data_IF_328381665800
#
_entry.id   IF_328381665800
#
_cell.length_a   1.000
_cell.length_b   1.000
_cell.length_c   1.000
_cell.angle_alpha   90.00
_cell.angle_beta   90.00
_cell.angle_gamma   90.00
#
_symmetry.space_group_name_H-M   'P 1'
#
loop_
_entity.id
_entity.type
_entity.pdbx_description
1 polymer ?
#
# COMPACT_ATOMS: atom_id res chain seq x y z
N UNK A 1 21.14 22.07 -7.32
CA UNK A 1 20.09 21.58 -8.18
C UNK A 1 19.50 20.06 -7.88
N UNK A 2 18.84 20.28 -6.50
CA UNK A 2 18.94 18.29 -6.04
C UNK A 2 17.41 17.60 -6.30
N UNK A 3 16.42 18.69 -7.20
CA UNK A 3 15.54 18.40 -7.30
C UNK A 3 14.80 18.65 -8.61
N UNK A 4 13.94 17.98 -9.47
CA UNK A 4 13.20 18.50 -11.00
C UNK A 4 11.90 18.92 -10.77
N UNK A 5 11.29 20.16 -11.21
CA UNK A 5 10.15 20.27 -11.16
C UNK A 5 9.16 19.47 -12.06
N UNK A 6 8.41 18.97 -11.69
CA UNK A 6 7.48 18.29 -12.78
C UNK A 6 6.34 19.11 -13.53
N UNK A 7 5.68 18.86 -14.52
CA UNK A 7 4.65 19.03 -15.10
C UNK A 7 3.43 19.33 -14.58
N UNK A 8 2.59 21.07 -14.09
CA UNK A 8 1.48 20.70 -13.33
C UNK A 8 0.30 19.94 -13.51
N UNK A 9 -0.40 19.47 -12.52
CA UNK A 9 -1.91 19.00 -12.92
C UNK A 9 -2.78 19.69 -12.74
N UNK A 10 -3.91 19.78 -13.59
CA UNK A 10 -5.15 20.49 -13.76
C UNK A 10 -5.21 20.78 -12.19
N UNK A 11 -5.58 22.20 -11.69
CA UNK A 11 -6.58 21.81 -10.22
C UNK A 11 -5.62 21.88 -9.13
N UNK A 12 -4.30 21.80 -9.11
CA UNK A 12 -3.46 22.01 -8.52
C UNK A 12 -2.86 22.90 -8.07
N UNK A 13 -3.02 24.30 -6.95
CA UNK A 13 -2.09 25.18 -6.86
C UNK A 13 -0.40 25.57 -6.77
N UNK A 14 -0.29 23.99 -6.40
CA UNK A 14 1.24 24.03 -6.54
C UNK A 14 1.75 23.15 -7.39
N UNK A 15 3.21 22.77 -7.73
CA UNK A 15 3.98 22.42 -8.60
C UNK A 15 4.74 20.86 -7.95
N UNK A 16 4.69 19.71 -8.24
CA UNK A 16 5.49 18.50 -7.79
C UNK A 16 6.79 18.79 -8.21
N UNK A 17 7.70 17.99 -7.02
CA UNK A 17 9.01 18.08 -7.53
C UNK A 17 9.97 16.90 -7.00
N UNK A 18 10.31 16.19 -7.95
CA UNK A 18 10.81 14.81 -7.89
C UNK A 18 12.69 14.78 -7.13
N UNK A 19 13.16 14.49 -6.45
CA UNK A 19 14.65 14.58 -5.63
C UNK A 19 15.63 13.40 -6.80
N UNK A 20 17.06 13.89 -7.46
CA UNK A 20 17.84 13.73 -8.54
C UNK A 20 18.66 12.92 -7.95
N UNK A 21 18.23 11.80 -6.31
CA UNK A 21 19.65 11.21 -6.13
C UNK A 21 19.55 9.59 -6.07
N UNK A 22 18.47 9.29 -7.16
CA UNK A 22 18.06 8.10 -7.56
C UNK A 22 19.16 8.07 -8.79
N UNK A 23 20.14 6.88 -9.20
CA UNK A 23 20.55 6.35 -10.39
C UNK A 23 19.81 5.88 -11.42
N UNK A 24 18.30 5.50 -11.20
CA UNK A 24 17.37 5.12 -11.84
C UNK A 24 16.21 5.13 -11.89
N UNK A 25 15.80 6.71 -12.85
CA UNK A 25 14.81 7.67 -12.95
C UNK A 25 13.72 7.16 -13.70
N UNK A 26 13.93 6.13 -14.26
CA UNK A 26 13.00 5.70 -15.42
C UNK A 26 12.47 4.65 -14.49
N UNK A 27 12.94 3.64 -13.89
CA UNK A 27 12.12 3.14 -12.85
C UNK A 27 10.96 4.05 -12.16
N UNK A 28 11.74 4.36 -11.17
CA UNK A 28 10.85 5.48 -10.33
C UNK A 28 9.99 5.88 -10.72
N UNK A 29 9.69 6.77 -11.52
CA UNK A 29 9.00 7.25 -12.58
C UNK A 29 7.97 6.11 -12.74
N UNK A 30 8.05 5.15 -13.33
CA UNK A 30 7.06 3.83 -13.89
C UNK A 30 6.75 3.67 -12.24
N UNK A 31 7.05 3.55 -11.54
CA UNK A 31 6.25 3.00 -10.19
C UNK A 31 6.01 4.11 -9.42
N UNK A 32 6.14 5.34 -9.32
CA UNK A 32 5.02 6.14 -9.09
C UNK A 32 3.58 6.25 -9.74
N UNK A 33 4.21 6.33 -10.91
CA UNK A 33 2.63 6.24 -12.03
C UNK A 33 2.08 5.17 -11.75
N UNK A 34 2.76 3.62 -12.00
CA UNK A 34 1.89 2.85 -11.46
C UNK A 34 1.62 2.82 -10.36
N UNK A 35 1.50 3.73 -8.94
CA UNK A 35 1.06 4.06 -8.02
C UNK A 35 0.12 4.78 -8.26
N UNK A 36 -0.08 5.64 -8.85
CA UNK A 36 -0.99 6.32 -8.70
C UNK A 36 -2.60 5.26 -8.92
N UNK A 37 -3.15 5.86 -7.76
CA UNK A 37 -4.46 5.13 -7.50
C UNK A 37 -5.35 5.38 -8.32
N UNK A 38 -5.18 3.67 -8.99
CA UNK A 38 -6.52 3.66 -9.85
C UNK A 38 -7.45 2.59 -9.39
N UNK A 39 -8.40 3.00 -8.27
CA UNK A 39 -9.22 1.55 -7.83
C UNK A 39 -8.57 0.47 -6.63
N UNK A 40 -7.11 0.54 -5.90
CA UNK A 40 -6.79 0.15 -4.92
C UNK A 40 -8.07 0.01 -3.83
N UNK A 41 -8.56 0.45 -3.50
CA UNK A 41 -9.48 0.80 -2.23
C UNK A 41 -10.48 -0.46 -2.38
N UNK A 42 -10.96 -0.47 -3.43
CA UNK A 42 -11.56 -2.38 -3.51
C UNK A 42 -10.88 -3.61 -3.12
N UNK A 43 -9.98 -3.67 -3.88
CA UNK A 43 -8.84 -4.88 -3.65
C UNK A 43 -8.46 -4.79 -1.96
N UNK A 44 -8.33 -3.47 -1.86
CA UNK A 44 -7.37 -3.52 -0.73
C UNK A 44 -8.28 -4.28 0.80
N UNK A 45 -9.97 -3.61 0.40
CA UNK A 45 -11.24 -3.57 1.57
C UNK A 45 -10.79 -5.51 1.36
N UNK A 46 -11.20 -5.56 0.07
CA UNK A 46 -11.42 -7.24 -0.27
C UNK A 46 -10.38 -7.93 0.67
N UNK A 47 -9.28 -7.89 0.51
CA UNK A 47 -7.93 -8.43 1.48
C UNK A 47 -7.90 -8.11 2.26
N UNK A 48 -8.51 -7.14 2.99
CA UNK A 48 -8.55 -7.04 4.46
C UNK A 48 -9.85 -7.44 4.97
N UNK A 49 -10.73 -8.05 4.59
CA UNK A 49 -12.04 -8.79 4.79
C UNK A 49 -11.78 -10.44 4.60
N UNK A 50 -11.03 -10.77 3.92
CA UNK A 50 -10.29 -11.95 3.76
C UNK A 50 -9.68 -12.59 5.20
N UNK A 51 -8.31 -11.53 5.07
CA UNK A 51 -7.30 -12.08 5.97
C UNK A 51 -8.19 -11.67 7.81
N UNK A 52 -9.07 -10.66 7.73
CA UNK A 52 -10.18 -10.64 9.11
C UNK A 52 -10.45 -12.01 9.24
N UNK A 53 -11.14 -12.43 8.13
CA UNK A 53 -11.76 -14.00 8.79
C UNK A 53 -10.61 -14.96 8.82
N UNK A 54 -9.96 -14.88 8.36
CA UNK A 54 -8.85 -15.77 8.71
C UNK A 54 -8.18 -15.69 9.93
N UNK A 55 -8.30 -14.67 10.44
CA UNK A 55 -7.55 -14.20 12.00
C UNK A 55 -8.25 -15.04 12.88
N UNK A 56 -9.71 -14.37 12.70
CA UNK A 56 -10.66 -14.63 13.40
C UNK A 56 -10.99 -16.53 13.50
N UNK A 57 -10.71 -17.60 12.36
CA UNK A 57 -11.06 -18.79 12.46
C UNK A 57 -9.33 -19.25 13.46
N UNK A 58 -7.88 -18.68 13.02
CA UNK A 58 -6.96 -19.14 13.41
C UNK A 58 -6.71 -19.18 15.11
N UNK A 59 -7.46 -17.67 15.30
CA UNK A 59 -8.05 -17.86 17.10
C UNK A 59 -8.92 -18.53 17.68
N UNK A 60 -9.81 -18.56 17.16
CA UNK A 60 -10.90 -19.98 17.54
C UNK A 60 -10.55 -21.58 17.57
N UNK A 61 -8.94 -21.69 16.65
CA UNK A 61 -8.75 -22.77 16.87
C UNK A 61 -7.59 -22.94 17.96
N UNK A 62 -7.07 -21.38 18.28
CA UNK A 62 -6.11 -21.25 19.12
C UNK A 62 -6.39 -21.51 20.51
N UNK A 63 -7.93 -20.71 20.75
CA UNK A 63 -8.64 -21.31 22.28
C UNK A 63 -9.14 -22.20 22.31
N UNK A 64 -9.33 -22.87 21.14
CA UNK A 64 -9.87 -24.42 21.59
C UNK A 64 -8.44 -25.61 21.82
N UNK A 65 -7.14 -25.22 21.26
CA UNK A 65 -5.99 -25.73 21.62
C UNK A 65 -5.37 -25.48 23.05
N UNK A 66 -5.74 -24.21 23.12
CA UNK A 66 -5.25 -23.87 25.08
C UNK A 66 -6.35 -23.99 25.95
N UNK A 67 -7.45 -24.52 25.40
CA UNK A 67 -8.30 -24.94 26.49
C UNK A 67 -7.92 -26.58 26.57
N UNK A 68 -7.63 -27.30 25.78
CA UNK A 68 -7.54 -28.69 26.03
C UNK A 68 -6.27 -29.00 26.39
N UNK A 69 -5.00 -27.90 26.52
CA UNK A 69 -3.83 -28.35 27.28
C UNK A 69 -3.83 -27.64 28.39
N UNK A 70 -4.86 -26.90 28.84
CA UNK A 70 -5.38 -26.64 30.41
C UNK A 70 -5.93 -27.47 31.01
N UNK A 71 -6.75 -28.46 30.47
CA UNK A 71 -7.23 -29.45 31.46
C UNK A 71 -5.94 -30.47 31.61
#
# INVERSE_FOLDING_TARGET
PFVARLPREPGKRESRYMHLFCDDMDTLITTVEALAPLDDDGDLRARVEALEGEVAELKARLDSLLHHLGD
#
